data_IF_486436903982
#
_entry.id   IF_486436903982
#
_cell.length_a   1.000
_cell.length_b   1.000
_cell.length_c   1.000
_cell.angle_alpha   90.00
_cell.angle_beta   90.00
_cell.angle_gamma   90.00
#
_symmetry.space_group_name_H-M   'P 1'
#
loop_
_entity.id
_entity.type
_entity.pdbx_description
1 polymer ?
#
# COMPACT_ATOMS: atom_id res chain seq x y z
N UNK A 1 -0.04 -1.29 -5.68
CA UNK A 1 1.71 -0.66 -6.22
C UNK A 1 2.27 0.66 -6.14
N UNK A 2 2.95 0.68 -5.32
CA UNK A 2 3.67 2.01 -5.01
C UNK A 2 4.41 2.95 -5.52
N UNK A 3 3.75 2.94 -7.02
CA UNK A 3 4.54 3.70 -8.11
C UNK A 3 4.84 4.95 -7.43
N UNK A 4 5.98 5.69 -7.33
CA UNK A 4 5.83 7.16 -6.48
C UNK A 4 5.23 8.34 -7.83
N UNK A 5 4.10 8.50 -7.00
CA UNK A 5 3.55 9.87 -7.29
C UNK A 5 2.22 9.46 -8.03
N UNK A 6 1.70 8.26 -8.26
CA UNK A 6 0.99 7.59 -9.04
C UNK A 6 0.73 6.00 -8.04
N UNK A 7 -0.09 5.65 -6.75
CA UNK A 7 -0.16 4.60 -6.39
C UNK A 7 -1.50 3.88 -7.11
N UNK A 8 -1.45 3.11 -7.35
CA UNK A 8 -2.39 2.20 -8.13
C UNK A 8 -2.31 0.65 -7.36
N UNK A 9 -4.14 0.07 -7.41
CA UNK A 9 -4.65 -0.72 -6.91
C UNK A 9 -5.68 -1.22 -7.42
N UNK A 10 -6.38 -2.54 -6.97
CA UNK A 10 -7.68 -2.73 -7.49
C UNK A 10 -9.25 -2.21 -6.28
N UNK A 11 -9.87 -1.56 -7.29
CA UNK A 11 -10.77 -1.10 -6.20
C UNK A 11 -11.70 -1.71 -4.59
N UNK A 12 -11.99 -3.02 -5.16
CA UNK A 12 -11.47 -3.53 -3.77
C UNK A 12 -10.70 -3.53 -2.61
N UNK A 13 -9.52 -2.62 -3.10
CA UNK A 13 -8.41 -2.23 -1.60
C UNK A 13 -8.27 -0.64 -1.57
N UNK A 14 -9.02 -0.05 -2.82
CA UNK A 14 -8.88 1.76 -2.56
C UNK A 14 -10.47 2.14 -2.13
N UNK A 15 -11.47 1.51 -2.45
CA UNK A 15 -12.52 1.77 -2.52
C UNK A 15 -13.29 1.29 -0.98
N UNK A 16 -14.00 2.02 -0.56
CA UNK A 16 -14.92 1.34 0.73
C UNK A 16 -16.12 2.31 0.28
N UNK A 17 -17.32 1.30 -0.07
CA UNK A 17 -18.69 2.01 0.19
C UNK A 17 -19.11 2.64 1.73
N UNK A 18 -19.40 3.31 2.00
CA UNK A 18 -20.05 4.35 2.92
C UNK A 18 -21.18 3.42 3.94
N UNK A 19 -22.17 3.05 2.76
CA UNK A 19 -23.29 2.41 3.39
C UNK A 19 -23.60 0.89 3.59
N UNK A 20 -22.56 0.00 2.91
CA UNK A 20 -22.20 -1.19 2.71
C UNK A 20 -21.38 -1.86 3.29
N UNK A 21 -19.99 -0.89 3.58
CA UNK A 21 -18.70 -1.21 4.32
C UNK A 21 -18.93 -1.85 5.71
N UNK A 22 -18.04 -3.07 5.89
CA UNK A 22 -17.81 -3.36 7.43
C UNK A 22 -16.77 -3.22 7.39
N UNK A 23 -16.24 -3.08 9.02
CA UNK A 23 -15.09 -3.07 9.54
C UNK A 23 -14.26 -3.64 8.90
N UNK A 24 -14.55 -4.69 8.75
CA UNK A 24 -13.31 -5.57 7.85
C UNK A 24 -12.54 -5.30 6.72
N UNK A 25 -13.64 -4.79 5.80
CA UNK A 25 -13.52 -3.97 4.42
C UNK A 25 -12.80 -2.40 4.56
N UNK A 26 -13.57 -1.69 5.56
CA UNK A 26 -12.19 -0.38 6.05
C UNK A 26 -11.12 -0.91 6.59
N UNK A 27 -11.05 -1.21 7.37
CA UNK A 27 -9.89 -2.14 7.88
C UNK A 27 -8.69 -2.16 6.74
N UNK A 28 -8.89 -2.90 5.82
CA UNK A 28 -8.27 -3.42 4.48
C UNK A 28 -7.64 -2.27 3.45
N UNK A 29 -9.00 -1.69 3.29
CA UNK A 29 -8.84 -0.43 2.81
C UNK A 29 -7.89 0.46 3.57
N UNK A 30 -7.46 0.90 4.50
CA UNK A 30 -6.86 1.69 5.27
C UNK A 30 -5.39 0.82 5.19
N UNK A 31 -5.33 -0.45 5.46
CA UNK A 31 -4.06 -1.32 5.86
C UNK A 31 -3.42 -0.69 3.93
N UNK A 32 -3.92 -1.34 3.00
CA UNK A 32 -3.10 -1.32 1.97
C UNK A 32 -3.28 0.35 1.67
N UNK A 33 -3.59 1.74 1.93
CA UNK A 33 -3.37 2.96 1.72
C UNK A 33 -2.19 3.16 2.61
N UNK A 34 -1.99 2.86 3.74
CA UNK A 34 -1.02 3.14 4.64
C UNK A 34 0.14 1.97 4.08
N UNK A 35 0.46 0.87 3.79
CA UNK A 35 1.22 0.29 2.79
C UNK A 35 1.87 0.98 1.72
N UNK A 36 1.21 1.16 1.23
CA UNK A 36 1.51 1.97 -0.15
C UNK A 36 2.20 3.56 0.15
N UNK A 37 1.33 4.38 0.51
CA UNK A 37 2.19 5.39 1.00
C UNK A 37 3.58 5.13 2.15
N UNK A 38 3.75 4.07 2.26
CA UNK A 38 4.59 3.85 3.35
C UNK A 38 5.98 3.85 2.27
N UNK A 39 6.08 3.24 1.22
CA UNK A 39 6.58 2.76 0.47
C UNK A 39 6.92 4.20 -0.22
N UNK A 40 6.59 4.92 -0.50
CA UNK A 40 7.47 6.71 -0.70
C UNK A 40 8.40 7.00 -0.14
N UNK A 41 8.56 6.77 1.22
CA UNK A 41 9.58 6.67 2.08
C UNK A 41 10.73 5.08 1.37
N UNK A 42 10.06 4.01 2.16
CA UNK A 42 10.58 2.60 2.16
C UNK A 42 10.24 1.79 1.39
N UNK A 43 11.33 1.86 -0.32
CA UNK A 43 11.36 1.33 -1.31
C UNK A 43 11.52 2.46 -2.39
N UNK A 44 10.68 3.13 -2.34
CA UNK A 44 11.20 4.85 -3.78
C UNK A 44 11.96 5.43 -3.20
N UNK A 45 11.99 6.32 -2.10
CA UNK A 45 12.84 7.09 -1.99
C UNK A 45 14.17 6.45 -1.17
N UNK A 46 14.13 5.35 -0.36
CA UNK A 46 15.55 4.11 0.23
C UNK A 46 14.53 3.01 -0.76
N UNK A 47 15.78 2.27 -1.80
CA UNK A 47 15.40 1.43 -2.53
C UNK A 47 16.51 0.59 -2.13
N UNK A 48 16.50 -1.05 -1.50
CA UNK A 48 17.27 -2.16 -1.58
C UNK A 48 17.85 -2.03 -2.35
N UNK A 49 19.19 -2.77 -2.50
CA UNK A 49 20.46 -3.02 -3.26
C UNK A 49 19.92 -3.69 -4.47
N UNK A 50 19.33 -5.07 -3.54
CA UNK A 50 18.97 -6.01 -4.64
C UNK A 50 18.27 -6.65 -3.75
N UNK A 51 16.99 -7.68 -4.74
CA UNK A 51 16.11 -8.42 -4.33
C UNK A 51 16.60 -9.22 -3.19
N UNK A 52 17.13 -9.90 -2.55
CA UNK A 52 17.59 -10.29 -1.30
C UNK A 52 17.02 -9.61 -0.42
N UNK A 53 17.18 -8.54 -0.65
CA UNK A 53 16.89 -7.31 0.65
C UNK A 53 15.89 -7.03 0.52
N UNK A 54 14.24 -7.45 0.16
CA UNK A 54 13.11 -7.39 -0.34
C UNK A 54 12.60 -6.83 0.95
N UNK A 55 12.45 -7.41 2.34
CA UNK A 55 12.09 -6.97 3.62
C UNK A 55 12.86 -5.31 4.00
N UNK A 56 13.43 -4.95 3.14
CA UNK A 56 12.88 -3.47 3.16
C UNK A 56 12.57 -2.32 2.85
N UNK A 57 11.47 -2.97 1.60
CA UNK A 57 10.35 -2.72 0.96
C UNK A 57 9.26 -3.10 1.81
N UNK A 58 9.00 -4.10 1.89
CA UNK A 58 7.86 -5.00 2.06
C UNK A 58 7.80 -5.29 3.37
N UNK A 59 8.50 -4.77 4.44
CA UNK A 59 8.42 -6.16 6.06
C UNK A 59 7.74 -4.99 6.69
#
# INVERSE_FOLDING_TARGET
MENWGLITGRTSELLLDPMKGDTIAKKSVIETQAHEVAHMWFGNMMTMEWWDYLYLNEG
#
